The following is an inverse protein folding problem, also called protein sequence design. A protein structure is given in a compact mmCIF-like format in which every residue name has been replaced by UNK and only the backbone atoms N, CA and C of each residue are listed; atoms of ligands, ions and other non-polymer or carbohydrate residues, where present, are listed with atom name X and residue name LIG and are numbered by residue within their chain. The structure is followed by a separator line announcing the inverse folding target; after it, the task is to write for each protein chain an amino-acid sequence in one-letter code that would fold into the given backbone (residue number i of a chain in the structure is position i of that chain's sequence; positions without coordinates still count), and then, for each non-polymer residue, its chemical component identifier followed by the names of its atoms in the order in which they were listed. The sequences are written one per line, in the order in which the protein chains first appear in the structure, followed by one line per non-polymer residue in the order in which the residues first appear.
data_IF_715424349588
#
_entry.id   IF_715424349588
#
_cell.length_a   1.000
_cell.length_b   1.000
_cell.length_c   1.000
_cell.angle_alpha   90.00
_cell.angle_beta   90.00
_cell.angle_gamma   90.00
#
_symmetry.space_group_name_H-M   'P 1'
#
loop_
_entity.id
_entity.type
_entity.pdbx_description
1 polymer ?
#
# COMPACT_ATOMS: atom_id res chain seq x y z
N UNK A 1 6.58 7.26 -25.09
CA UNK A 1 6.83 6.92 -23.08
C UNK A 1 5.92 5.62 -23.25
N UNK A 2 6.64 4.25 -23.20
CA UNK A 2 6.39 2.99 -22.82
C UNK A 2 5.72 2.44 -21.52
N UNK A 3 4.44 2.94 -21.38
CA UNK A 3 3.74 2.54 -20.17
C UNK A 3 4.39 1.44 -19.93
N UNK A 4 4.94 1.02 -18.90
CA UNK A 4 4.91 -0.05 -18.00
C UNK A 4 4.04 -0.65 -17.38
N UNK A 5 3.09 -1.52 -18.07
CA UNK A 5 1.84 -1.48 -17.35
C UNK A 5 2.66 -2.82 -16.14
N UNK A 6 2.43 -2.10 -15.08
CA UNK A 6 2.51 -2.97 -13.86
C UNK A 6 2.88 -5.17 -13.92
N UNK A 7 3.54 -5.30 -14.40
CA UNK A 7 3.36 -6.49 -14.37
C UNK A 7 2.55 -7.60 -13.25
N UNK A 8 1.48 -8.24 -13.03
CA UNK A 8 0.63 -8.32 -11.92
C UNK A 8 1.96 -8.86 -10.61
N UNK A 9 1.76 -8.79 -10.14
CA UNK A 9 2.35 -8.88 -8.54
C UNK A 9 2.62 -10.59 -8.34
N UNK A 10 3.10 -11.05 -7.86
CA UNK A 10 2.95 -12.63 -7.41
C UNK A 10 2.58 -12.46 -6.36
N UNK A 11 1.45 -13.54 -6.03
CA UNK A 11 0.75 -13.86 -4.81
C UNK A 11 1.65 -13.54 -3.23
N UNK A 12 2.91 -14.62 -3.53
CA UNK A 12 4.09 -14.05 -2.23
C UNK A 12 4.54 -12.83 -2.25
N UNK A 13 4.16 -12.41 -3.22
CA UNK A 13 4.66 -10.68 -3.19
C UNK A 13 3.81 -9.58 -2.49
N UNK A 14 2.35 -10.28 -3.14
CA UNK A 14 0.56 -9.88 -2.58
C UNK A 14 0.65 -10.23 -1.09
N UNK A 15 0.60 -10.94 -0.75
CA UNK A 15 0.35 -11.48 0.59
C UNK A 15 1.52 -10.50 1.65
N UNK A 16 2.77 -10.42 1.43
CA UNK A 16 4.42 -9.74 1.67
C UNK A 16 3.71 -8.73 2.14
N UNK A 17 3.01 -7.85 1.12
CA UNK A 17 2.53 -6.19 1.73
C UNK A 17 1.19 -6.44 2.14
N UNK A 18 0.47 -7.42 2.55
CA UNK A 18 -0.87 -7.74 3.04
C UNK A 18 -0.18 -7.53 4.66
N UNK A 19 0.53 -8.34 5.02
CA UNK A 19 1.24 -8.55 6.03
C UNK A 19 2.09 -6.95 6.71
N UNK A 20 2.38 -6.43 5.65
CA UNK A 20 3.43 -5.28 6.08
C UNK A 20 2.23 -4.35 6.18
N UNK A 21 1.47 -3.86 5.38
CA UNK A 21 0.36 -2.58 5.62
C UNK A 21 -0.50 -3.37 6.78
N UNK A 22 -1.01 -4.39 7.55
CA UNK A 22 -1.55 -5.20 8.24
C UNK A 22 -0.77 -4.45 9.74
N UNK A 23 0.53 -4.84 10.05
CA UNK A 23 1.43 -4.61 10.89
C UNK A 23 1.33 -2.83 11.09
N UNK A 24 1.14 -2.18 9.98
CA UNK A 24 1.53 -0.76 10.18
C UNK A 24 -0.11 -0.21 10.53
N UNK A 25 -0.91 -0.72 10.05
CA UNK A 25 -2.38 -0.27 10.66
C UNK A 25 -2.54 -0.79 12.15
N UNK A 26 -2.26 -1.96 12.37
CA UNK A 26 -2.31 -1.89 14.02
C UNK A 26 -1.36 -0.82 14.96
N UNK A 27 -0.08 -1.07 14.52
CA UNK A 27 0.91 -0.20 15.23
C UNK A 27 0.15 1.32 15.58
N UNK A 28 -0.48 2.16 13.88
CA UNK A 28 -1.21 3.19 14.41
C UNK A 28 -2.59 3.46 15.19
N UNK A 29 -3.07 2.26 15.18
CA UNK A 29 -4.46 1.89 15.98
C UNK A 29 -4.16 1.48 17.33
N UNK A 30 -2.95 0.87 18.17
CA UNK A 30 -2.33 0.84 19.13
C UNK A 30 -2.14 2.39 19.76
N UNK A 31 -1.77 3.56 19.12
CA UNK A 31 -1.65 4.64 19.21
C UNK A 31 -2.74 5.51 19.59
N UNK A 32 -3.82 4.90 19.19
CA UNK A 32 -5.12 5.69 19.40
C UNK A 32 -5.84 6.27 17.67
N UNK A 33 -4.79 6.30 17.04
CA UNK A 33 -5.23 6.85 15.70
C UNK A 33 -6.08 6.14 14.67
N UNK A 34 -6.78 6.73 13.70
CA UNK A 34 -7.69 5.67 12.50
C UNK A 34 -6.95 6.21 11.50
N UNK A 35 -7.06 5.58 10.37
CA UNK A 35 -6.63 5.72 9.21
C UNK A 35 -7.35 6.03 8.20
N UNK A 36 -7.08 6.93 7.40
CA UNK A 36 -8.15 7.51 6.70
C UNK A 36 -8.52 6.84 5.15
N UNK A 37 -10.07 6.88 4.99
CA UNK A 37 -10.25 6.31 3.74
C UNK A 37 -9.33 6.33 2.57
N UNK A 38 -9.07 7.31 2.29
CA UNK A 38 -8.11 7.73 1.20
C UNK A 38 -6.53 7.07 1.66
N UNK A 39 -6.35 7.01 2.44
CA UNK A 39 -4.87 5.83 2.99
C UNK A 39 -5.31 4.54 2.54
N UNK A 40 -6.76 4.06 3.26
CA UNK A 40 -6.94 2.55 3.33
C UNK A 40 -6.71 2.33 1.51
N UNK A 41 -7.20 3.47 0.67
CA UNK A 41 -7.22 3.12 -0.67
C UNK A 41 -5.89 3.40 -1.23
N UNK A 42 -4.95 3.88 -0.86
CA UNK A 42 -3.55 3.94 -1.34
C UNK A 42 -2.44 2.62 -1.42
N UNK A 43 -3.13 2.39 0.16
CA UNK A 43 -2.16 0.87 0.55
C UNK A 43 -2.99 -0.35 0.07
N UNK A 44 -4.66 -0.44 -0.80
CA UNK A 44 -4.80 -1.34 -1.61
C UNK A 44 -3.90 -1.44 -2.41
N UNK A 45 -3.81 -0.13 -3.40
CA UNK A 45 -3.01 -0.08 -4.87
C UNK A 45 -1.96 -0.53 -4.53
N UNK A 46 -1.06 -0.30 -3.13
CA UNK A 46 0.50 -0.99 -3.67
C UNK A 46 0.22 -2.49 -2.77
N UNK A 47 -0.61 -3.13 -2.22
CA UNK A 47 -1.11 -4.46 -1.62
C UNK A 47 -1.16 -5.38 -2.99
N UNK A 48 -2.09 -4.43 -4.22
CA UNK A 48 -2.52 -5.11 -5.31
C UNK A 48 -1.00 -4.95 -6.76
N UNK A 49 -0.09 -4.40 -6.21
CA UNK A 49 0.44 -3.45 -7.35
C UNK A 49 0.57 -2.86 -8.80
N UNK A 50 -0.66 -2.17 -8.18
CA UNK A 50 -0.79 -1.12 -8.93
C UNK A 50 -0.34 0.38 -8.67
N UNK A 51 0.80 -0.05 -7.44
CA UNK A 51 1.99 1.45 -7.24
C UNK A 51 3.10 0.52 -6.89
N UNK A 52 4.16 0.85 -7.26
CA UNK A 52 5.29 0.53 -6.36
C UNK A 52 5.51 1.55 -4.96
N UNK A 53 6.74 0.36 -4.07
CA UNK A 53 7.14 0.95 -2.75
C UNK A 53 7.47 2.71 -2.64
N UNK A 54 8.24 2.71 -3.88
CA UNK A 54 8.32 4.16 -3.82
C UNK A 54 7.58 5.39 -4.09
N UNK A 55 5.93 5.00 -4.82
CA UNK A 55 4.95 5.61 -5.05
C UNK A 55 3.91 5.59 -3.68
N UNK A 56 4.17 4.48 -2.77
CA UNK A 56 3.14 4.09 -1.47
C UNK A 56 4.61 5.00 -0.45
N UNK A 57 5.52 4.94 -0.40
CA UNK A 57 6.07 5.47 0.78
C UNK A 57 6.12 7.53 1.10
N UNK A 58 5.93 7.41 -0.33
CA UNK A 58 5.94 9.45 -0.89
C UNK A 58 4.40 9.82 -0.27
N UNK A 59 3.64 8.89 0.01
CA UNK A 59 2.18 9.51 0.14
C UNK A 59 1.90 10.37 -0.49
N UNK A 60 0.42 10.27 -0.75
CA UNK A 60 -0.37 11.28 -1.66
C UNK A 60 0.36 12.63 -1.38
N UNK A 61 0.36 13.67 -2.35
CA UNK A 61 0.56 14.19 -2.22
C UNK A 61 -1.03 15.59 -2.89
N UNK A 62 -1.88 15.94 -1.48
CA UNK A 62 -2.74 16.79 -1.00
C UNK A 62 -2.51 18.33 -1.70
#
# INVERSE_FOLDING_TARGET
MERHHPSAISDTERRRREEAVNYARSSVGLEGFKISEAEEQHARRFINGEIELAEFVKGRNE
#
